data_IF_293914191292
#
_entry.id   IF_293914191292
#
_cell.length_a   1.000
_cell.length_b   1.000
_cell.length_c   1.000
_cell.angle_alpha   90.00
_cell.angle_beta   90.00
_cell.angle_gamma   90.00
#
_symmetry.space_group_name_H-M   'P 1'
#
loop_
_entity.id
_entity.type
_entity.pdbx_description
1 polymer ?
#
# COMPACT_ATOMS: atom_id res chain seq x y z
N UNK A 1 24.88 -0.81 16.34
CA UNK A 1 24.61 -1.37 15.48
C UNK A 1 23.30 -0.53 14.93
N UNK A 2 23.14 0.74 14.31
CA UNK A 2 21.87 0.77 13.94
C UNK A 2 21.70 1.86 12.61
N UNK A 3 23.09 1.17 11.61
CA UNK A 3 23.55 2.51 10.71
C UNK A 3 22.88 1.75 9.21
N UNK A 4 22.03 0.46 9.20
CA UNK A 4 21.65 -0.14 8.00
C UNK A 4 20.17 0.84 7.91
N UNK A 5 19.75 0.89 8.58
CA UNK A 5 18.18 1.14 8.19
C UNK A 5 17.69 2.47 8.49
N UNK A 6 18.69 3.40 8.92
CA UNK A 6 19.31 4.94 8.29
C UNK A 6 19.45 5.12 6.72
N UNK A 7 20.37 4.55 6.36
CA UNK A 7 21.12 4.22 5.70
C UNK A 7 20.08 4.14 4.40
N UNK A 8 19.07 3.05 4.58
CA UNK A 8 18.31 2.39 3.21
C UNK A 8 17.23 3.51 3.12
N UNK A 9 16.71 3.64 4.21
CA UNK A 9 15.43 5.67 4.48
C UNK A 9 16.04 6.35 3.65
N UNK A 10 17.64 6.63 3.72
CA UNK A 10 17.98 7.64 3.37
C UNK A 10 18.48 8.27 1.97
N UNK A 11 19.07 6.67 1.28
CA UNK A 11 18.75 5.98 0.18
C UNK A 11 17.72 5.83 -0.96
N UNK A 12 16.51 5.33 -0.31
CA UNK A 12 14.88 5.44 -0.65
C UNK A 12 14.46 6.87 -1.00
N UNK A 13 14.79 7.57 0.23
CA UNK A 13 14.80 9.57 0.22
C UNK A 13 15.60 10.33 -1.02
N UNK A 14 16.41 9.81 -1.95
CA UNK A 14 17.59 10.12 -2.90
C UNK A 14 16.36 9.80 -3.65
N UNK A 15 15.71 8.89 -3.95
CA UNK A 15 14.65 8.47 -5.28
C UNK A 15 13.48 9.50 -5.09
N UNK A 16 13.27 10.64 -5.95
CA UNK A 16 12.53 11.71 -5.77
C UNK A 16 11.14 11.51 -6.36
N UNK A 17 10.91 9.89 -6.97
CA UNK A 17 10.03 9.52 -7.49
C UNK A 17 9.20 8.51 -6.94
N UNK A 18 9.35 8.26 -5.31
CA UNK A 18 9.01 7.35 -4.76
C UNK A 18 8.27 7.73 -3.26
N UNK A 19 7.22 7.65 -2.69
CA UNK A 19 6.55 7.93 -1.63
C UNK A 19 6.14 7.11 -1.12
N UNK A 20 6.10 7.00 0.38
CA UNK A 20 6.04 5.65 0.99
C UNK A 20 4.70 6.71 2.52
N UNK A 21 4.12 6.41 2.19
CA UNK A 21 2.99 6.02 3.05
C UNK A 21 2.69 5.66 4.69
N UNK A 22 2.82 5.97 5.59
CA UNK A 22 2.39 5.17 7.24
C UNK A 22 1.97 4.33 7.07
N UNK A 23 1.85 3.16 7.49
CA UNK A 23 1.29 1.86 7.61
C UNK A 23 -0.21 1.85 8.39
N UNK A 24 -1.05 1.44 8.03
CA UNK A 24 -2.44 1.23 8.70
C UNK A 24 -2.74 -0.14 9.11
N UNK A 25 -2.71 -0.19 10.78
CA UNK A 25 -2.77 -1.64 11.10
C UNK A 25 -4.08 -1.81 11.69
N UNK A 26 -4.65 -3.00 11.48
CA UNK A 26 -6.21 -3.10 12.00
C UNK A 26 -6.55 -4.75 12.35
N UNK A 27 -7.14 -4.68 12.93
CA UNK A 27 -7.64 -6.09 13.57
C UNK A 27 -8.40 -6.79 12.09
N UNK A 28 -8.10 -7.43 11.74
CA UNK A 28 -9.31 -8.19 11.01
C UNK A 28 -9.87 -9.66 11.46
N UNK A 29 -10.24 -9.61 12.43
CA UNK A 29 -10.98 -10.56 13.20
C UNK A 29 -10.49 -11.67 13.75
N UNK A 30 -10.59 -13.20 14.64
CA UNK A 30 -10.30 -14.47 14.79
C UNK A 30 -8.52 -14.36 15.08
N UNK A 31 -7.65 -12.94 16.09
CA UNK A 31 -6.69 -12.20 16.21
C UNK A 31 -5.52 -12.48 14.40
N UNK A 32 -6.17 -12.45 13.79
CA UNK A 32 -5.21 -11.94 12.80
C UNK A 32 -5.58 -10.33 12.34
N UNK A 33 -4.45 -10.01 12.16
CA UNK A 33 -4.15 -8.31 11.75
C UNK A 33 -3.75 -8.13 10.53
N UNK A 34 -4.32 -7.29 10.17
CA UNK A 34 -4.03 -6.52 8.84
C UNK A 34 -3.01 -5.26 8.62
N UNK A 35 -2.04 -5.34 7.74
CA UNK A 35 -1.18 -4.29 7.84
C UNK A 35 -1.59 -3.42 6.14
N UNK A 36 -2.05 -2.25 5.51
CA UNK A 36 -2.31 -1.92 4.62
C UNK A 36 -1.02 -0.66 4.62
N UNK A 37 -0.26 -0.60 3.60
CA UNK A 37 0.97 0.57 3.19
C UNK A 37 0.82 0.89 1.46
N UNK A 38 0.87 2.09 1.59
CA UNK A 38 0.85 2.73 -0.05
C UNK A 38 1.82 3.06 -0.47
N UNK A 39 2.10 3.22 -1.29
CA UNK A 39 3.55 3.54 -1.80
C UNK A 39 3.30 3.99 -3.45
N UNK A 40 3.25 5.36 -3.73
CA UNK A 40 3.46 5.63 -4.86
C UNK A 40 4.93 5.87 -5.79
N UNK A 41 5.03 5.76 -6.69
CA UNK A 41 6.34 5.39 -7.51
C UNK A 41 5.86 5.67 -8.91
N UNK A 42 6.49 6.94 -9.55
CA UNK A 42 6.15 7.85 -10.57
C UNK A 42 5.16 8.34 -10.62
N UNK A 43 4.60 7.66 -11.88
CA UNK A 43 3.00 7.72 -12.10
C UNK A 43 2.09 6.41 -11.04
N UNK A 44 2.34 5.95 -10.68
CA UNK A 44 1.60 4.83 -10.30
C UNK A 44 1.97 4.76 -8.49
N UNK A 45 0.85 4.34 -8.44
CA UNK A 45 0.09 4.36 -6.77
C UNK A 45 -0.33 3.00 -6.70
N UNK A 46 0.15 2.39 -5.52
CA UNK A 46 0.36 0.98 -5.13
C UNK A 46 -0.19 1.10 -3.34
N UNK A 47 -1.14 -0.20 -3.67
CA UNK A 47 -1.26 -0.47 -2.40
C UNK A 47 -1.12 -1.86 -1.58
N UNK A 48 -0.45 -2.20 -0.64
CA UNK A 48 0.56 -4.11 -0.48
C UNK A 48 -1.12 -3.77 0.90
N UNK A 49 -1.37 -4.93 0.81
CA UNK A 49 -1.90 -5.67 1.67
C UNK A 49 -0.99 -7.10 2.41
N UNK A 50 -1.06 -6.92 3.38
CA UNK A 50 -0.34 -7.77 4.57
C UNK A 50 -1.46 -8.47 5.70
N UNK A 51 -1.24 -9.80 5.85
CA UNK A 51 -2.10 -10.30 6.77
C UNK A 51 -0.55 -11.34 7.81
N UNK A 52 -1.21 -10.51 9.19
CA UNK A 52 -0.75 -11.55 10.23
C UNK A 52 -1.34 -13.28 10.68
N UNK A 53 -1.00 -13.81 10.54
CA UNK A 53 -1.57 -15.27 10.96
C UNK A 53 -1.64 -14.96 12.57
N UNK A 54 -2.17 -15.55 13.30
CA UNK A 54 -2.21 -15.70 14.72
C UNK A 54 -0.68 -16.49 15.42
N UNK A 55 -0.70 -17.96 14.96
CA UNK A 55 0.26 -18.65 14.72
C UNK A 55 1.55 -18.32 14.46
N UNK A 56 2.19 -17.20 13.39
CA UNK A 56 3.17 -17.13 12.50
C UNK A 56 4.02 -15.80 13.28
N UNK A 57 3.79 -15.06 13.72
CA UNK A 57 3.84 -14.41 14.20
C UNK A 57 4.57 -12.89 13.05
N UNK A 58 4.54 -13.10 11.94
CA UNK A 58 5.02 -12.33 10.91
C UNK A 58 4.04 -12.01 10.31
N UNK A 59 3.95 -10.56 9.15
CA UNK A 59 3.08 -10.62 7.89
C UNK A 59 3.20 -11.07 6.92
N UNK A 60 2.21 -11.60 6.07
CA UNK A 60 2.38 -12.38 5.05
C UNK A 60 1.94 -11.43 3.79
N UNK A 61 2.13 -11.82 2.86
CA UNK A 61 1.31 -11.34 1.25
C UNK A 61 -0.08 -11.53 1.63
N UNK A 62 -0.84 -10.67 1.42
CA UNK A 62 -2.60 -10.98 1.01
C UNK A 62 -3.13 -10.57 -0.09
N UNK A 63 -3.00 -9.17 -0.88
CA UNK A 63 -3.23 -8.80 -2.06
C UNK A 63 -2.43 -7.40 -2.25
N UNK A 64 -2.58 -6.98 -3.53
CA UNK A 64 -1.74 -5.65 -3.53
C UNK A 64 -2.74 -4.74 -4.89
N UNK A 65 -2.92 -3.79 -4.48
CA UNK A 65 -4.22 -2.51 -5.37
C UNK A 65 -2.93 -1.91 -6.08
N UNK A 66 -3.26 -1.70 -7.56
CA UNK A 66 -2.76 -1.02 -8.19
C UNK A 66 -3.37 0.69 -9.48
N UNK A 67 -2.62 1.60 -8.81
CA UNK A 67 -3.53 2.90 -10.03
C UNK A 67 -2.70 3.30 -10.65
N UNK A 68 -2.98 3.71 -11.71
CA UNK A 68 -1.90 4.89 -12.62
C UNK A 68 -3.02 6.33 -12.57
N UNK A 69 -2.55 7.51 -13.73
CA UNK A 69 -2.95 8.10 -13.65
C UNK A 69 -3.82 8.13 -15.02
N UNK A 70 -3.66 7.09 -15.48
CA UNK A 70 -4.59 6.70 -16.82
C UNK A 70 -6.07 5.45 -16.91
N UNK A 71 -5.96 4.96 -15.53
CA UNK A 71 -6.54 3.88 -14.64
C UNK A 71 -7.62 4.19 -14.34
N UNK A 72 -9.29 4.57 -14.75
CA UNK A 72 -10.55 5.19 -14.03
C UNK A 72 -10.70 3.69 -12.42
N UNK A 73 -10.02 2.83 -12.34
CA UNK A 73 -10.31 2.50 -11.38
C UNK A 73 -8.98 1.69 -10.82
N UNK A 74 -8.95 1.22 -9.44
CA UNK A 74 -8.30 0.58 -8.76
C UNK A 74 -7.90 -1.06 -9.22
N UNK A 75 -6.77 -1.84 -9.78
CA UNK A 75 -6.87 -3.23 -9.85
C UNK A 75 -6.29 -3.78 -8.68
N UNK A 76 -6.99 -4.98 -8.70
CA UNK A 76 -6.33 -5.79 -7.55
C UNK A 76 -5.50 -6.32 -8.36
N UNK A 77 -4.31 -7.65 -7.52
CA UNK A 77 -3.23 -8.28 -7.81
C UNK A 77 -3.59 -9.06 -6.56
N UNK A 78 -4.44 -10.53 -6.47
CA UNK A 78 -4.81 -11.04 -5.62
C UNK A 78 -3.26 -11.87 -5.40
N UNK A 79 -3.19 -12.74 -4.08
CA UNK A 79 -1.81 -13.51 -3.99
C UNK A 79 -2.63 -14.78 -3.39
N UNK A 80 -3.72 -14.31 -2.16
CA UNK A 80 -4.39 -15.42 -1.49
C UNK A 80 -5.31 -15.80 -2.13
N UNK A 81 -6.32 -17.09 -2.23
CA UNK A 81 -7.74 -17.47 -2.93
C UNK A 81 -8.64 -16.33 -2.54
N UNK A 82 -8.90 -15.90 -1.20
CA UNK A 82 -10.05 -15.09 -0.82
C UNK A 82 -9.94 -13.75 -1.12
N UNK A 83 -8.82 -13.34 -2.24
CA UNK A 83 -8.87 -12.49 -2.92
C UNK A 83 -9.04 -12.47 -4.37
N UNK A 84 -8.81 -13.01 -4.79
CA UNK A 84 -9.30 -13.09 -6.19
C UNK A 84 -10.62 -12.06 -6.58
N UNK A 85 -11.72 -12.52 -6.05
CA UNK A 85 -13.11 -12.09 -6.83
C UNK A 85 -13.14 -10.86 -6.41
N UNK A 86 -11.90 -9.99 -5.06
CA UNK A 86 -11.88 -8.89 -4.45
C UNK A 86 -12.41 -8.01 -5.41
N UNK A 87 -13.34 -6.95 -5.34
CA UNK A 87 -13.50 -5.48 -5.77
C UNK A 87 -13.05 -4.37 -4.77
N UNK A 88 -11.92 -3.40 -5.19
CA UNK A 88 -12.29 -2.51 -4.44
C UNK A 88 -13.19 -1.90 -2.98
N UNK A 89 -14.56 -1.85 -3.73
CA UNK A 89 -15.83 -1.68 -2.89
C UNK A 89 -16.45 -2.62 -1.77
N UNK A 90 -15.96 -4.10 -1.67
CA UNK A 90 -15.88 -5.07 -1.26
C UNK A 90 -14.96 -5.09 -0.35
N UNK A 91 -13.90 -4.56 -0.53
CA UNK A 91 -12.75 -4.39 0.10
C UNK A 91 -12.88 -3.40 1.33
N UNK A 92 -13.07 -2.35 0.64
CA UNK A 92 -13.51 -1.69 1.67
C UNK A 92 -14.48 -0.97 2.46
N UNK A 93 -15.62 -2.24 2.48
CA UNK A 93 -16.78 -2.41 2.68
C UNK A 93 -16.43 -3.19 3.89
N UNK A 94 -15.42 -4.25 3.70
CA UNK A 94 -14.87 -4.97 5.26
C UNK A 94 -13.96 -4.29 5.72
N UNK A 95 -12.73 -3.27 5.16
CA UNK A 95 -12.00 -2.66 5.85
C UNK A 95 -11.58 -1.31 5.77
N UNK A 96 -13.11 -0.31 6.29
CA UNK A 96 -12.89 1.29 6.10
C UNK A 96 -12.29 1.70 6.19
N UNK A 97 -11.62 1.40 7.72
CA UNK A 97 -10.14 2.37 7.96
C UNK A 97 -8.98 2.41 7.01
N UNK A 98 -8.76 1.50 5.91
CA UNK A 98 -7.81 1.69 5.04
C UNK A 98 -8.30 2.49 3.82
N UNK A 99 -9.41 3.34 4.00
CA UNK A 99 -10.10 4.05 2.26
C UNK A 99 -9.28 5.09 2.05
N UNK A 100 -8.52 5.80 3.01
CA UNK A 100 -7.61 6.64 2.86
C UNK A 100 -6.25 6.29 2.21
N UNK A 101 -6.37 4.88 2.62
CA UNK A 101 -5.19 4.46 0.93
C UNK A 101 -5.20 4.73 -0.16
N UNK A 102 -6.58 4.64 -0.35
CA UNK A 102 -7.02 4.76 -1.63
C UNK A 102 -7.28 5.89 -2.25
N UNK A 103 -7.38 6.93 -2.03
CA UNK A 103 -7.68 7.91 -2.29
C UNK A 103 -6.84 8.41 -3.77
N UNK A 104 -7.19 9.34 -4.64
CA UNK A 104 -6.36 9.73 -5.91
C UNK A 104 -5.50 10.32 -5.62
N UNK A 105 -4.60 10.24 -6.26
CA UNK A 105 -2.96 11.43 -6.11
C UNK A 105 -3.51 12.68 -6.53
N UNK A 106 -3.03 14.05 -5.94
CA UNK A 106 -2.89 15.24 -6.27
C UNK A 106 -2.54 14.87 -8.09
N UNK A 107 -2.83 15.89 -9.03
CA UNK A 107 -2.06 15.55 -10.26
C UNK A 107 -0.77 16.94 -10.06
N UNK A 108 -0.71 17.53 -9.14
CA UNK A 108 0.68 18.42 -8.97
C UNK A 108 1.63 17.23 -8.09
N UNK A 109 1.44 16.58 -7.65
CA UNK A 109 2.47 15.45 -7.29
C UNK A 109 3.29 14.47 -8.31
N UNK A 110 2.50 14.99 -9.60
CA UNK A 110 3.36 14.24 -10.53
C UNK A 110 3.76 15.47 -11.81
N UNK A 111 3.65 16.52 -10.89
CA UNK A 111 4.16 17.52 -12.04
C UNK A 111 5.43 17.92 -11.11
N UNK A 112 5.55 18.31 -9.95
CA UNK A 112 6.94 18.92 -9.72
C UNK A 112 8.11 18.23 -9.02
N UNK A 113 8.02 17.20 -9.83
CA UNK A 113 9.58 16.21 -9.87
C UNK A 113 10.18 16.83 -10.48
N UNK A 114 10.39 17.70 -11.06
CA UNK A 114 11.54 18.66 -11.88
C UNK A 114 11.60 19.51 -10.87
N UNK A 115 12.89 19.85 -10.46
CA UNK A 115 13.38 21.34 -10.11
C UNK A 115 13.26 22.45 -10.69
N UNK A 116 12.73 23.80 -10.33
CA UNK A 116 12.83 24.91 -10.86
C UNK A 116 14.28 24.89 -10.00
#
# INVERSE_FOLDING_TARGET
>A
MNSSKENVVAYIAKIKHIKIYEPIIISSGKNYVMRGTRVDIGSFSIVVIEQMHPNHGYFAEYMAWINSLHMTKWKNIPVIRCSYDMTLRKFLGLYPSLNSLFKKRNAIDYILNEER
#
